data_IF_478929681231
#
_entry.id   IF_478929681231
#
_cell.length_a   1.000
_cell.length_b   1.000
_cell.length_c   1.000
_cell.angle_alpha   90.00
_cell.angle_beta   90.00
_cell.angle_gamma   90.00
#
_symmetry.space_group_name_H-M   'P 1'
#
loop_
_entity.id
_entity.type
_entity.pdbx_description
1 polymer ?
#
# COMPACT_ATOMS: atom_id res chain seq x y z
N UNK A 1 14.56 -8.13 -0.43
CA UNK A 1 13.22 -8.82 -0.27
C UNK A 1 12.54 -8.48 1.26
N UNK A 2 14.02 -8.56 2.30
CA UNK A 2 13.50 -8.87 3.55
C UNK A 2 13.42 -7.12 4.27
N UNK A 3 13.48 -6.01 3.73
CA UNK A 3 13.53 -4.51 3.57
C UNK A 3 12.17 -4.16 3.61
N UNK A 4 11.30 -5.24 2.56
CA UNK A 4 9.90 -4.52 2.28
C UNK A 4 8.66 -5.03 3.69
N UNK A 5 9.07 -5.85 4.79
CA UNK A 5 8.18 -6.76 4.94
C UNK A 5 7.73 -6.04 6.40
N UNK A 6 8.70 -5.20 7.24
CA UNK A 6 8.25 -4.62 8.44
C UNK A 6 9.52 -3.71 9.12
N UNK A 7 8.23 -2.63 9.30
CA UNK A 7 8.81 -1.13 9.48
C UNK A 7 9.85 -0.51 9.55
N UNK A 8 10.59 0.11 8.55
CA UNK A 8 12.55 0.18 8.38
C UNK A 8 12.76 1.48 8.91
N UNK A 9 13.39 2.05 9.90
CA UNK A 9 14.16 3.18 10.77
C UNK A 9 13.89 4.66 9.30
N UNK A 10 14.16 4.20 8.26
CA UNK A 10 14.38 5.11 7.04
C UNK A 10 13.08 5.51 6.52
N UNK A 11 11.92 4.68 6.74
CA UNK A 11 10.61 5.03 6.38
C UNK A 11 10.28 5.06 4.65
N UNK A 12 10.83 4.00 4.15
CA UNK A 12 11.40 3.74 3.15
C UNK A 12 9.58 2.49 2.80
N UNK A 13 9.11 2.75 1.59
CA UNK A 13 8.04 1.80 1.09
C UNK A 13 6.57 1.63 2.00
N UNK A 14 6.48 2.87 2.17
CA UNK A 14 5.45 2.92 3.02
C UNK A 14 5.57 3.23 4.71
N UNK A 15 6.60 3.02 5.07
CA UNK A 15 6.62 2.53 6.92
C UNK A 15 7.29 4.10 6.95
N UNK A 16 7.32 5.59 6.55
CA UNK A 16 7.32 6.65 7.38
C UNK A 16 6.39 6.98 8.40
N UNK A 17 6.45 6.96 10.01
CA UNK A 17 5.91 7.39 10.92
C UNK A 17 5.30 9.01 10.67
N UNK A 18 5.18 9.15 9.97
CA UNK A 18 5.26 11.12 9.44
C UNK A 18 3.60 10.75 9.41
N UNK A 19 2.69 11.81 10.38
CA UNK A 19 1.55 11.87 9.27
C UNK A 19 1.25 12.19 8.06
N UNK A 20 0.20 11.81 7.61
CA UNK A 20 -0.59 11.94 6.24
C UNK A 20 -1.31 12.89 6.25
N UNK A 21 -1.37 14.56 6.58
CA UNK A 21 -2.41 15.15 6.45
C UNK A 21 -1.63 16.42 6.11
N UNK A 22 -2.26 17.20 5.26
CA UNK A 22 -3.26 17.54 3.97
C UNK A 22 -3.28 15.86 2.69
N UNK A 23 -3.87 14.87 3.49
CA UNK A 23 -3.77 13.98 2.11
C UNK A 23 -3.94 14.91 0.33
N UNK A 24 -2.16 14.68 -0.02
CA UNK A 24 -2.55 14.87 -1.54
C UNK A 24 -3.96 14.84 -2.31
N UNK A 25 -4.50 15.65 -3.24
CA UNK A 25 -5.39 15.22 -3.97
C UNK A 25 -5.46 14.44 -5.03
N UNK A 26 -4.32 14.04 -5.56
CA UNK A 26 -3.83 13.08 -6.41
C UNK A 26 -3.39 11.65 -6.04
N UNK A 27 -3.58 11.22 -4.45
CA UNK A 27 -3.54 10.09 -3.93
C UNK A 27 -5.10 9.49 -3.96
N UNK A 28 -5.87 8.61 -5.16
CA UNK A 28 -6.97 8.33 -4.61
C UNK A 28 -6.93 7.15 -4.37
N UNK A 29 -6.15 6.11 -3.80
CA UNK A 29 -6.29 5.10 -3.11
C UNK A 29 -6.45 5.45 -1.31
N UNK A 30 -7.03 4.86 -0.71
CA UNK A 30 -7.21 4.70 1.00
C UNK A 30 -6.44 3.47 1.68
N UNK A 31 -6.46 4.00 3.00
CA UNK A 31 -5.75 2.85 3.39
C UNK A 31 -6.92 2.31 4.08
N UNK A 32 -7.01 0.92 3.74
CA UNK A 32 -7.77 -0.45 4.17
C UNK A 32 -8.96 -0.54 2.83
N UNK A 33 -8.28 -0.01 1.58
CA UNK A 33 -9.03 -0.12 0.37
C UNK A 33 -8.59 -1.58 0.00
N UNK A 34 -9.59 -2.26 -0.89
CA UNK A 34 -9.26 -3.39 -1.72
C UNK A 34 -8.98 -3.13 -2.75
N UNK A 35 -7.84 -3.54 -3.08
CA UNK A 35 -6.96 -3.26 -5.08
C UNK A 35 -7.02 -4.71 -5.32
N UNK A 36 -7.09 -4.74 -6.54
CA UNK A 36 -6.46 -5.82 -7.86
C UNK A 36 -4.75 -4.93 -8.23
N UNK A 37 -4.35 -5.43 -8.37
CA UNK A 37 -2.63 -5.59 -9.04
C UNK A 37 -2.70 -6.32 -10.79
N UNK A 38 -3.16 -4.85 -11.46
CA UNK A 38 -3.24 -5.24 -12.91
C UNK A 38 -2.48 -6.51 -13.59
N UNK A 39 -1.35 -6.37 -13.32
CA UNK A 39 -0.42 -7.43 -13.96
C UNK A 39 -0.56 -9.02 -13.61
N UNK A 40 -0.63 -8.97 -12.39
CA UNK A 40 -0.45 -10.15 -11.77
C UNK A 40 -1.82 -10.61 -11.13
N UNK A 41 -3.01 -10.26 -11.63
CA UNK A 41 -4.40 -9.96 -11.18
C UNK A 41 -4.63 -10.34 -9.71
N UNK A 42 -3.59 -9.93 -8.72
CA UNK A 42 -3.64 -10.34 -7.55
C UNK A 42 -4.87 -9.62 -6.90
N UNK A 43 -5.28 -9.93 -5.52
CA UNK A 43 -6.80 -9.24 -4.81
C UNK A 43 -5.66 -8.65 -3.65
N UNK A 44 -5.41 -7.34 -2.93
CA UNK A 44 -4.69 -7.27 -1.86
C UNK A 44 -5.53 -5.98 -1.00
N UNK A 45 -4.89 -5.43 -0.10
CA UNK A 45 -5.60 -4.19 0.89
C UNK A 45 -4.53 -3.73 0.77
N UNK A 46 -4.89 -1.63 0.85
CA UNK A 46 -4.14 -0.97 0.78
C UNK A 46 -3.46 -0.95 2.38
N UNK A 47 -2.37 -0.61 2.83
CA UNK A 47 -2.04 -0.30 4.08
C UNK A 47 -0.87 0.52 4.69
N UNK A 48 -0.51 1.07 3.62
CA UNK A 48 0.05 2.60 3.63
C UNK A 48 0.34 3.06 2.01
N UNK A 49 0.41 4.55 2.22
CA UNK A 49 1.11 4.83 0.90
C UNK A 49 2.05 6.20 1.35
N UNK A 50 2.78 6.44 0.17
CA UNK A 50 3.70 7.37 0.05
C UNK A 50 2.98 8.15 -1.34
N UNK A 51 3.05 9.71 -1.18
CA UNK A 51 2.79 10.54 -2.43
C UNK A 51 3.81 10.66 -3.44
N UNK A 52 4.64 10.17 -3.28
CA UNK A 52 5.73 9.56 -4.24
C UNK A 52 6.48 8.20 -4.09
N UNK A 53 7.32 7.98 -4.99
CA UNK A 53 8.31 6.41 -4.85
C UNK A 53 9.13 6.83 -3.67
N UNK A 54 9.25 6.25 -2.50
CA UNK A 54 10.25 6.46 -1.10
C UNK A 54 10.96 5.21 -0.67
N UNK A 55 11.61 4.64 -2.21
CA UNK A 55 12.82 3.66 -1.45
C UNK A 55 13.98 4.19 -1.84
N UNK A 56 15.06 2.85 -1.44
CA UNK A 56 16.62 3.52 -1.28
C UNK A 56 16.88 3.20 -2.84
N UNK A 57 17.82 4.13 -3.35
CA UNK A 57 18.53 4.33 -4.12
C UNK A 57 18.63 2.88 -5.27
N UNK A 58 19.31 2.44 -4.42
CA UNK A 58 19.70 1.22 -5.12
C UNK A 58 19.02 0.07 -5.52
N UNK A 59 17.57 0.11 -4.78
CA UNK A 59 16.38 -0.57 -5.11
C UNK A 59 15.80 0.03 -6.49
N UNK A 60 15.71 1.22 -6.20
CA UNK A 60 14.95 2.22 -7.91
C UNK A 60 16.09 1.37 -8.78
N UNK A 61 17.68 1.64 -8.88
CA UNK A 61 18.34 1.61 -9.92
C UNK A 61 18.54 -0.33 -10.33
N UNK A 62 17.99 -0.94 -9.33
CA UNK A 62 17.93 -2.12 -9.81
C UNK A 62 16.25 -2.38 -10.64
N UNK A 63 15.03 -1.41 -10.37
CA UNK A 63 13.99 -1.74 -10.36
C UNK A 63 13.47 -1.29 -12.06
N UNK A 64 14.60 -0.39 -12.12
CA UNK A 64 14.30 0.66 -13.59
C UNK A 64 15.40 0.66 -14.60
N UNK A 65 16.67 -0.14 -14.38
CA UNK A 65 17.92 -0.26 -14.49
C UNK A 65 17.80 -0.76 -16.31
N UNK A 66 16.38 -1.30 -16.40
CA UNK A 66 16.36 -1.62 -18.01
C UNK A 66 15.21 -0.98 -18.42
N UNK A 67 14.83 0.10 -17.90
CA UNK A 67 13.92 1.45 -18.35
C UNK A 67 15.12 2.51 -19.09
N UNK A 68 15.86 2.09 -20.13
CA UNK A 68 16.26 3.08 -20.56
C UNK A 68 15.16 4.67 -20.94
N UNK A 69 15.87 5.36 -19.82
CA UNK A 69 15.26 6.77 -19.86
C UNK A 69 13.88 7.13 -19.36
N UNK A 70 13.34 6.12 -18.77
CA UNK A 70 12.33 5.98 -18.17
C UNK A 70 12.55 6.77 -16.81
N UNK A 71 11.86 7.97 -17.00
CA UNK A 71 11.72 8.81 -15.89
C UNK A 71 10.54 8.20 -14.50
N UNK A 72 10.44 8.03 -13.07
CA UNK A 72 10.32 7.44 -12.11
C UNK A 72 9.06 8.31 -12.38
N UNK A 73 7.84 7.42 -11.91
CA UNK A 73 6.57 8.01 -12.42
C UNK A 73 6.68 8.86 -10.78
N UNK A 74 6.16 10.03 -10.91
CA UNK A 74 5.68 10.85 -9.40
C UNK A 74 4.05 10.69 -9.35
N UNK A 75 3.98 9.70 -9.07
CA UNK A 75 2.86 8.83 -8.68
C UNK A 75 2.53 8.58 -7.44
N UNK A 76 1.80 8.59 -6.49
CA UNK A 76 1.94 7.49 -5.17
C UNK A 76 2.15 6.63 -5.42
N UNK A 77 2.49 5.91 -4.32
CA UNK A 77 2.81 4.51 -4.44
C UNK A 77 2.42 4.09 -3.28
N UNK A 78 2.12 2.56 -2.91
CA UNK A 78 0.97 1.98 -2.08
C UNK A 78 1.69 0.93 -1.57
N UNK A 79 1.97 0.56 0.00
CA UNK A 79 2.25 -0.89 0.57
C UNK A 79 1.14 -1.46 0.13
N UNK A 80 1.00 -2.72 -0.48
CA UNK A 80 -0.40 -3.69 -0.45
C UNK A 80 0.27 -4.86 -0.26
N UNK A 81 -0.81 -5.28 0.79
CA UNK A 81 -0.59 -6.91 1.46
C UNK A 81 -2.16 -7.66 0.28
N UNK A 82 -0.73 -8.97 0.21
CA UNK A 82 -1.78 -9.62 -0.70
C UNK A 82 -1.70 -11.15 -0.20
N UNK A 83 -2.70 -11.84 -0.17
CA UNK A 83 -2.73 -13.38 0.36
C UNK A 83 -1.38 -14.11 -0.68
N UNK A 84 -0.67 -15.00 -0.33
CA UNK A 84 0.09 -16.04 -1.14
C UNK A 84 -0.39 -17.29 -1.28
N UNK A 85 0.61 -18.21 -1.54
CA UNK A 85 -0.16 -19.58 -2.57
C UNK A 85 -0.73 -20.56 -1.59
N UNK A 86 -0.26 -20.16 -0.41
CA UNK A 86 -0.25 -21.07 1.39
C UNK A 86 -1.67 -20.54 2.33
N UNK A 87 -2.37 -20.74 3.21
CA UNK A 87 -3.42 -20.27 4.12
C UNK A 87 -2.52 -18.78 4.89
N UNK A 88 -1.34 -19.46 5.11
CA UNK A 88 -0.52 -18.20 6.15
C UNK A 88 0.67 -17.59 5.25
N UNK A 89 0.27 -17.46 4.38
CA UNK A 89 1.05 -17.27 2.80
C UNK A 89 0.87 -15.75 3.06
N UNK A 90 1.47 -14.51 3.21
CA UNK A 90 1.64 -13.65 2.77
C UNK A 90 3.16 -12.54 1.68
N UNK A 91 2.01 -12.34 1.06
CA UNK A 91 3.32 -11.07 -0.34
C UNK A 91 2.98 -9.63 0.25
N UNK A 92 3.97 -8.85 -0.12
CA UNK A 92 4.16 -7.04 0.45
C UNK A 92 4.86 -6.74 -0.68
N UNK A 93 3.70 -6.25 -1.88
CA UNK A 93 4.58 -5.07 -2.59
C UNK A 93 4.58 -3.94 -3.00
N UNK A 94 5.32 -2.85 -2.92
CA UNK A 94 5.39 -1.74 -3.09
C UNK A 94 4.43 -0.83 -4.46
N UNK A 95 4.04 -0.98 -5.06
CA UNK A 95 3.75 -0.27 -6.00
C UNK A 95 2.42 1.10 -6.20
N UNK A 96 3.13 1.15 -7.97
CA UNK A 96 2.64 2.79 -8.35
C UNK A 96 1.20 2.73 -8.43
N UNK A 97 0.57 3.83 -8.43
CA UNK A 97 -1.32 3.96 -8.44
C UNK A 97 -1.81 3.51 -9.56
N UNK A 98 -0.86 3.57 -10.85
CA UNK A 98 -1.12 3.33 -11.88
C UNK A 98 -1.32 1.60 -12.34
N UNK A 99 -0.82 0.73 -11.14
CA UNK A 99 -0.46 -0.59 -11.12
C UNK A 99 -1.88 -0.98 -10.38
N UNK A 100 -2.42 -0.43 -9.82
CA UNK A 100 -3.62 -0.70 -8.94
C UNK A 100 -4.96 -0.14 -9.70
N UNK A 101 -6.64 -0.98 -8.77
CA UNK A 101 -7.27 -0.50 -9.57
C UNK A 101 -8.36 -1.30 -8.25
N UNK A 102 -9.17 -0.06 -7.58
CA UNK A 102 -9.95 -0.59 -6.38
C UNK A 102 -11.33 -1.50 -7.08
N UNK A 103 -11.17 -2.97 -5.88
CA UNK A 103 -12.53 -3.44 -6.16
C UNK A 103 -13.11 -3.27 -4.58
N UNK A 104 -14.64 -3.27 -4.94
CA UNK A 104 -15.75 -3.03 -4.25
C UNK A 104 -16.46 -4.67 -3.98
N UNK A 105 -17.25 -4.60 -3.25
CA UNK A 105 -17.86 -5.64 -2.64
C UNK A 105 -17.15 -7.17 -2.91
N UNK A 106 -15.67 -7.10 -2.06
CA UNK A 106 -15.19 -8.66 -1.66
C UNK A 106 -14.49 -8.21 -0.82
N UNK A 107 -14.36 -9.15 0.55
CA UNK A 107 -13.48 -8.98 1.31
C UNK A 107 -12.35 -10.08 1.54
N UNK A 108 -10.83 -9.81 1.04
CA UNK A 108 -9.89 -10.80 0.80
C UNK A 108 -9.47 -11.46 2.14
N UNK A 109 -9.29 -12.33 2.63
CA UNK A 109 -9.10 -13.32 3.68
C UNK A 109 -7.22 -13.40 3.65
N UNK A 110 -6.63 -12.09 4.24
CA UNK A 110 -5.24 -12.34 4.21
C UNK A 110 -4.86 -12.11 5.40
N UNK A 111 -3.72 -13.12 6.12
CA UNK A 111 -3.51 -13.15 6.88
C UNK A 111 -3.03 -11.92 7.35
N UNK A 112 -3.01 -11.25 8.84
CA UNK A 112 -2.35 -10.23 9.68
C UNK A 112 -2.84 -9.03 9.33
N UNK A 113 -3.96 -8.53 8.37
CA UNK A 113 -4.84 -7.82 8.16
C UNK A 113 -5.26 -6.93 9.78
N UNK A 114 -5.80 -7.77 11.00
CA UNK A 114 -5.72 -7.93 12.22
C UNK A 114 -5.03 -6.84 12.59
N UNK A 115 -3.55 -6.73 12.32
CA UNK A 115 -2.50 -5.46 13.07
C UNK A 115 -2.31 -5.00 12.27
N UNK A 116 -3.32 -3.76 11.24
CA UNK A 116 -3.29 -3.17 10.65
C UNK A 116 -5.46 -2.74 11.16
N UNK A 117 -5.82 -3.05 11.24
CA UNK A 117 -7.66 -3.11 10.74
C UNK A 117 -8.05 -3.77 11.79
N UNK A 118 -9.40 -2.97 12.37
CA UNK A 118 -10.15 -3.68 13.18
C UNK A 118 -11.40 -5.05 12.50
N UNK A 119 -12.21 -4.34 12.03
CA UNK A 119 -12.90 -5.44 10.94
C UNK A 119 -12.66 -4.89 9.42
N UNK A 120 -13.72 -5.50 8.57
CA UNK A 120 -14.17 -4.71 7.50
C UNK A 120 -15.76 -4.29 7.64
N UNK A 121 -15.83 -2.79 6.94
CA UNK A 121 -17.09 -2.28 6.99
C UNK A 121 -18.38 -2.84 6.13
N UNK A 122 -17.69 -3.45 5.09
CA UNK A 122 -18.66 -3.95 4.16
C UNK A 122 -18.16 -3.06 2.85
N UNK A 123 -17.37 -1.93 2.96
CA UNK A 123 -16.74 -1.55 1.52
C UNK A 123 -15.29 -1.46 2.13
N UNK A 124 -14.66 -1.82 2.93
CA UNK A 124 -12.99 -1.38 3.15
C UNK A 124 -13.10 -2.05 4.47
N UNK A 125 -11.31 -2.25 4.79
CA UNK A 125 -11.06 -2.33 6.86
C UNK A 125 -10.98 -1.33 7.14
N UNK A 126 -11.26 -1.35 8.08
CA UNK A 126 -11.59 -0.03 9.60
C UNK A 126 -9.79 0.00 9.80
N UNK A 127 -9.33 1.13 9.90
CA UNK A 127 -7.93 0.98 10.85
C UNK A 127 -7.88 0.69 12.27
N UNK A 128 -6.89 0.63 12.71
CA UNK A 128 -6.67 0.54 14.16
C UNK A 128 -5.93 1.44 14.55
N UNK A 129 -6.56 2.15 15.48
CA UNK A 129 -6.33 3.66 15.92
C UNK A 129 -4.72 4.09 15.99
N UNK A 130 -3.79 3.60 15.85
CA UNK A 130 -2.34 3.76 15.80
C UNK A 130 -2.44 4.09 13.86
N UNK A 131 -3.17 3.48 13.10
CA UNK A 131 -3.26 3.46 11.68
C UNK A 131 -3.79 4.35 11.55
N UNK A 132 -4.53 4.76 11.79
CA UNK A 132 -5.74 5.83 11.81
C UNK A 132 -4.95 7.29 12.53
N UNK A 133 -4.14 7.35 13.13
CA UNK A 133 -3.02 8.72 13.64
C UNK A 133 -2.37 8.73 12.47
N UNK A 134 -1.92 7.81 12.17
CA UNK A 134 -1.03 8.19 10.75
C UNK A 134 -1.81 8.76 9.44
N UNK A 135 -2.66 7.98 9.03
CA UNK A 135 -3.63 8.20 8.02
C UNK A 135 -5.35 9.52 8.44
N UNK A 136 -5.12 10.11 9.03
CA UNK A 136 -6.56 10.90 9.78
C UNK A 136 -7.47 10.66 8.55
N UNK A 137 -7.23 11.68 7.21
CA UNK A 137 -7.95 11.69 6.18
C UNK A 137 -8.50 10.32 5.49
N UNK A 138 -7.96 9.30 5.88
CA UNK A 138 -8.35 8.27 4.61
C UNK A 138 -9.57 7.45 5.11
N UNK A 139 -9.74 7.90 6.55
CA UNK A 139 -11.15 6.93 7.44
C UNK A 139 -12.46 8.06 7.00
N UNK A 140 -12.17 9.47 6.75
CA UNK A 140 -13.60 10.19 5.82
C UNK A 140 -13.64 9.94 4.31
N UNK A 141 -14.92 9.43 4.13
CA UNK A 141 -15.54 10.11 2.73
C UNK A 141 -15.14 11.34 2.49
N UNK A 142 -15.12 11.73 1.10
CA UNK A 142 -14.69 13.11 0.80
C UNK A 142 -16.17 13.62 0.77
#
# INVERSE_FOLDING_TARGET
MESMLIDNDQGFFGASKAVRSPRPPYVFLRVGEVVMERKGHMVGVVVSWDPELRAPPEWTDRMFSDSQGRTVEKTPHYKVLFGGPGPSSLMVAYLPQTQLERVTGMKPDIPTLENYFTHYDGTRFVMQPWLRALFPEDESED
#
